data_IF_161984979889
#
_entry.id   IF_161984979889
#
_cell.length_a   1.000
_cell.length_b   1.000
_cell.length_c   1.000
_cell.angle_alpha   90.00
_cell.angle_beta   90.00
_cell.angle_gamma   90.00
#
_symmetry.space_group_name_H-M   'P 1'
#
loop_
_entity.id
_entity.type
_entity.pdbx_description
1 polymer ?
#
# COMPACT_ATOMS: atom_id res chain seq x y z
N UNK A 1 56.28 3.62 -48.78
CA UNK A 1 55.26 2.63 -48.22
C UNK A 1 54.35 3.12 -47.27
N UNK A 2 53.09 3.98 -47.09
CA UNK A 2 52.32 4.63 -46.16
C UNK A 2 51.16 3.13 -45.94
N UNK A 3 51.80 3.00 -44.36
CA UNK A 3 50.58 1.45 -44.04
C UNK A 3 49.42 2.50 -43.29
N UNK A 4 48.17 2.86 -43.82
CA UNK A 4 47.18 3.28 -42.59
C UNK A 4 46.43 2.14 -42.47
N UNK A 5 46.39 1.91 -40.72
CA UNK A 5 45.86 1.17 -39.96
C UNK A 5 43.68 1.81 -39.78
N UNK A 6 43.27 0.67 -39.96
CA UNK A 6 41.98 1.22 -39.81
C UNK A 6 41.67 0.89 -38.19
N UNK A 7 41.72 1.52 -36.97
CA UNK A 7 40.53 0.96 -35.81
C UNK A 7 39.35 0.65 -35.77
N UNK A 8 39.14 -0.42 -35.78
CA UNK A 8 37.70 -0.65 -35.64
C UNK A 8 36.73 -0.33 -34.41
N UNK A 9 36.47 0.60 -33.98
CA UNK A 9 35.56 1.09 -32.54
C UNK A 9 34.70 0.04 -32.53
N UNK A 10 34.65 -0.45 -31.60
CA UNK A 10 33.26 -1.26 -31.42
C UNK A 10 32.44 -0.82 -30.45
N UNK A 11 31.14 -0.06 -30.24
CA UNK A 11 30.34 0.37 -30.58
C UNK A 11 29.71 -0.76 -29.23
N UNK A 12 29.75 -1.06 -28.01
CA UNK A 12 28.58 -2.10 -27.24
C UNK A 12 27.48 -1.26 -27.13
N UNK A 13 26.56 -1.59 -27.88
CA UNK A 13 25.33 -1.10 -27.36
C UNK A 13 24.30 -1.48 -26.09
N UNK A 14 24.62 -1.39 -24.75
CA UNK A 14 23.57 -1.60 -23.90
C UNK A 14 22.73 -1.76 -24.16
N UNK A 15 21.84 -3.30 -24.17
CA UNK A 15 20.58 -3.49 -24.18
C UNK A 15 19.59 -2.74 -23.24
N UNK A 16 18.87 -1.49 -23.61
CA UNK A 16 17.80 -1.04 -22.42
C UNK A 16 17.34 -2.29 -21.76
N UNK A 17 17.04 -2.79 -21.17
CA UNK A 17 15.88 -3.79 -20.18
C UNK A 17 14.47 -3.00 -20.26
N UNK A 18 13.98 -4.73 -20.86
CA UNK A 18 12.79 -4.63 -21.47
C UNK A 18 11.71 -4.15 -19.78
N UNK A 19 11.55 -3.27 -19.73
CA UNK A 19 10.07 -3.36 -18.94
C UNK A 19 8.55 -3.98 -19.03
N UNK A 20 8.86 -4.81 -18.41
CA UNK A 20 7.85 -5.88 -18.30
C UNK A 20 6.67 -4.73 -18.41
N UNK A 21 5.66 -4.75 -19.24
CA UNK A 21 4.65 -4.48 -19.77
C UNK A 21 3.69 -4.88 -18.17
N UNK A 22 2.80 -3.90 -17.67
CA UNK A 22 1.64 -4.28 -16.89
C UNK A 22 0.54 -5.33 -17.59
N UNK A 23 0.31 -6.55 -16.84
CA UNK A 23 -0.93 -7.04 -17.00
C UNK A 23 -2.01 -6.59 -16.50
N UNK A 24 -2.57 -6.16 -17.51
CA UNK A 24 -4.78 -5.68 -17.32
C UNK A 24 -5.49 -6.76 -17.25
N UNK A 25 -6.32 -6.75 -16.06
CA UNK A 25 -7.12 -7.75 -16.18
C UNK A 25 -8.38 -7.20 -16.57
N UNK A 26 -9.46 -7.70 -17.87
CA UNK A 26 -10.93 -7.24 -18.02
C UNK A 26 -11.62 -6.60 -16.85
N UNK A 27 -11.23 -6.80 -15.54
CA UNK A 27 -12.09 -6.89 -14.12
C UNK A 27 -11.47 -5.10 -13.78
N UNK A 28 -10.52 -4.26 -14.32
CA UNK A 28 -10.20 -3.20 -14.13
C UNK A 28 -8.97 -3.35 -12.74
N UNK A 29 -8.54 -4.49 -12.90
CA UNK A 29 -7.46 -4.88 -11.70
C UNK A 29 -6.21 -4.40 -12.81
N UNK A 30 -5.22 -3.93 -12.67
CA UNK A 30 -3.40 -4.21 -13.39
C UNK A 30 -2.36 -4.40 -12.75
N UNK A 31 -1.31 -5.52 -12.15
CA UNK A 31 -0.44 -5.88 -11.98
C UNK A 31 1.27 -5.39 -12.52
N UNK A 32 1.79 -5.20 -11.79
CA UNK A 32 4.03 -5.15 -12.28
C UNK A 32 4.26 -6.11 -10.98
N UNK A 33 5.48 -6.90 -11.67
CA UNK A 33 6.41 -7.14 -10.91
C UNK A 33 7.09 -5.87 -10.27
N UNK A 34 7.29 -6.34 -8.86
CA UNK A 34 8.21 -5.19 -7.93
C UNK A 34 9.60 -5.03 -8.30
N UNK A 35 10.19 -3.68 -8.74
CA UNK A 35 11.70 -3.06 -9.26
C UNK A 35 12.25 -2.65 -7.99
N UNK A 36 13.89 -2.86 -8.05
CA UNK A 36 14.79 -2.28 -7.75
C UNK A 36 14.88 -0.80 -8.11
N UNK A 37 15.24 0.41 -7.52
CA UNK A 37 15.69 1.92 -7.82
C UNK A 37 16.34 1.69 -9.86
N UNK A 38 17.36 0.62 -9.63
CA UNK A 38 17.87 0.91 -10.63
C UNK A 38 16.70 -0.36 -11.78
N UNK A 39 15.83 -0.67 -11.87
CA UNK A 39 14.90 -1.25 -12.55
C UNK A 39 14.94 -3.13 -12.33
N UNK A 40 16.17 -3.68 -11.82
CA UNK A 40 15.87 -4.77 -11.78
C UNK A 40 14.72 -5.58 -11.19
N UNK A 41 14.31 -6.37 -11.34
CA UNK A 41 12.92 -7.00 -11.05
C UNK A 41 13.44 -7.72 -10.07
N UNK A 42 12.34 -7.73 -8.72
CA UNK A 42 12.72 -8.15 -7.67
C UNK A 42 12.08 -9.76 -6.86
N UNK A 43 12.78 -10.64 -8.01
CA UNK A 43 12.41 -12.38 -8.05
C UNK A 43 13.36 -12.97 -7.68
N UNK A 44 13.99 -12.44 -6.67
CA UNK A 44 15.24 -13.44 -5.96
C UNK A 44 16.07 -13.21 -4.91
N UNK A 45 16.21 -13.78 -3.84
CA UNK A 45 17.10 -13.60 -2.56
C UNK A 45 18.12 -12.26 -2.94
N UNK A 46 18.85 -11.81 -3.85
CA UNK A 46 19.79 -11.24 -3.47
C UNK A 46 19.18 -10.03 -3.88
N UNK A 47 17.99 -9.71 -4.94
CA UNK A 47 17.22 -8.54 -5.29
C UNK A 47 16.36 -8.33 -3.71
N UNK A 48 15.79 -8.97 -2.91
CA UNK A 48 15.20 -8.66 -2.02
C UNK A 48 16.13 -8.07 -0.83
N UNK A 49 17.52 -8.37 -0.98
CA UNK A 49 18.43 -8.32 0.09
C UNK A 49 19.13 -6.57 -0.76
N UNK A 50 18.95 -6.68 -1.45
CA UNK A 50 19.49 -5.55 -2.23
C UNK A 50 18.59 -4.06 -1.70
N UNK A 51 16.98 -4.23 -1.87
CA UNK A 51 15.93 -3.22 -1.71
C UNK A 51 15.96 -2.74 0.24
N UNK A 52 16.33 -4.17 0.66
CA UNK A 52 16.49 -3.88 2.13
C UNK A 52 17.65 -3.09 2.54
N UNK A 53 18.83 -3.55 1.58
CA UNK A 53 20.08 -2.79 1.67
C UNK A 53 20.03 -1.17 1.53
N UNK A 54 19.32 -1.02 0.51
CA UNK A 54 18.85 0.41 0.28
C UNK A 54 18.16 1.42 1.28
N UNK A 55 17.33 0.74 2.14
CA UNK A 55 16.77 1.79 3.26
C UNK A 55 17.19 1.55 4.09
N UNK A 56 18.03 2.35 4.87
CA UNK A 56 18.85 2.72 5.95
C UNK A 56 18.17 3.52 6.77
N UNK A 57 17.99 3.93 7.66
CA UNK A 57 17.19 4.35 8.75
C UNK A 57 17.57 6.00 8.18
N UNK A 58 18.16 6.64 7.82
CA UNK A 58 18.41 7.90 7.01
C UNK A 58 17.74 8.02 6.07
N UNK A 59 17.89 6.83 4.55
CA UNK A 59 16.72 7.52 4.07
C UNK A 59 15.17 7.00 4.38
N UNK A 60 14.81 5.94 5.29
CA UNK A 60 13.74 5.95 5.92
C UNK A 60 13.00 7.43 6.38
N UNK A 61 14.12 7.94 7.72
CA UNK A 61 13.62 9.37 8.06
C UNK A 61 13.77 10.09 6.64
N UNK A 62 14.18 10.28 5.86
CA UNK A 62 14.39 11.46 5.04
C UNK A 62 13.03 11.19 4.04
N UNK A 63 12.25 10.42 3.78
CA UNK A 63 11.08 10.17 2.65
C UNK A 63 10.44 11.17 2.96
N UNK A 64 9.86 11.02 2.22
CA UNK A 64 8.78 12.67 2.01
C UNK A 64 7.01 11.53 1.52
N UNK A 65 6.24 12.46 2.21
CA UNK A 65 4.82 11.55 2.28
C UNK A 65 4.39 11.78 0.63
N UNK A 66 3.51 10.97 0.51
CA UNK A 66 3.02 10.14 -0.99
C UNK A 66 1.81 11.01 -0.81
N UNK A 67 1.26 12.65 -1.42
CA UNK A 67 0.15 13.13 -1.20
C UNK A 67 -0.38 12.59 -2.41
N UNK A 68 -1.98 12.81 -2.70
CA UNK A 68 -2.69 13.09 -3.32
C UNK A 68 -3.52 14.86 -3.19
N UNK A 69 -3.22 15.28 -4.29
CA UNK A 69 -3.98 16.50 -4.77
C UNK A 69 -5.21 16.26 -5.01
N UNK A 70 -6.32 16.02 -4.71
CA UNK A 70 -7.28 15.69 -5.51
C UNK A 70 -8.14 17.24 -5.82
N UNK A 71 -8.49 17.50 -7.03
CA UNK A 71 -9.31 18.29 -7.35
C UNK A 71 -10.71 18.44 -7.15
N UNK A 72 -11.82 19.18 -6.89
CA UNK A 72 -12.89 19.21 -6.76
C UNK A 72 -13.84 18.69 -8.01
N UNK A 73 -14.32 17.44 -7.64
CA UNK A 73 -15.43 16.57 -8.53
C UNK A 73 -17.02 17.15 -8.40
N UNK A 74 -17.79 17.91 -9.51
CA UNK A 74 -18.56 18.34 -8.59
C UNK A 74 -19.93 16.87 -8.26
N UNK A 75 -20.76 17.23 -7.77
CA UNK A 75 -21.74 16.43 -7.27
C UNK A 75 -22.31 14.94 -8.31
N UNK A 76 -21.54 13.75 -7.74
CA UNK A 76 -21.93 12.87 -8.26
C UNK A 76 -22.92 11.81 -7.18
N UNK A 77 -23.50 11.00 -8.02
CA UNK A 77 -24.95 10.42 -7.23
C UNK A 77 -24.11 9.31 -6.15
N UNK A 78 -24.38 9.06 -4.94
CA UNK A 78 -24.27 7.82 -4.05
C UNK A 78 -24.25 6.45 -4.72
N UNK A 79 -23.12 5.86 -4.73
CA UNK A 79 -23.03 4.76 -5.29
C UNK A 79 -23.99 3.63 -4.69
N UNK A 80 -25.16 2.76 -4.89
CA UNK A 80 -25.82 2.02 -3.99
C UNK A 80 -24.47 0.50 -4.18
N UNK A 81 -24.92 0.34 -2.77
CA UNK A 81 -23.99 -1.54 -2.67
C UNK A 81 -24.26 -2.09 -3.97
N UNK A 82 -23.29 -2.52 -4.41
CA UNK A 82 -23.59 -3.14 -6.07
C UNK A 82 -23.78 -4.95 -5.83
N UNK A 83 -23.32 -5.30 -4.38
CA UNK A 83 -24.11 -6.85 -4.19
C UNK A 83 -24.23 -6.76 -2.86
N UNK A 84 -24.23 -8.21 -2.39
CA UNK A 84 -24.56 -8.68 -0.86
C UNK A 84 -23.10 -8.23 0.14
N UNK A 85 -23.38 -7.49 1.18
CA UNK A 85 -22.04 -7.38 2.07
C UNK A 85 -21.37 -9.22 2.34
N UNK A 86 -20.27 -8.44 2.50
CA UNK A 86 -19.29 -10.21 2.18
C UNK A 86 -18.28 -9.28 3.27
N UNK A 87 -17.57 -10.76 4.48
CA UNK A 87 -16.14 -10.21 5.19
C UNK A 87 -15.59 -11.59 4.55
N UNK A 88 -14.24 -11.04 5.41
CA UNK A 88 -12.74 -12.51 5.38
C UNK A 88 -13.05 -12.18 6.97
N UNK A 89 -12.58 -12.96 7.53
CA UNK A 89 -12.21 -12.69 9.07
C UNK A 89 -10.81 -12.41 9.36
N UNK A 90 -10.38 -11.75 10.59
CA UNK A 90 -9.57 -11.53 10.61
C UNK A 90 -8.57 -12.94 11.18
N UNK A 91 -7.15 -13.09 11.06
CA UNK A 91 -6.65 -13.95 11.79
C UNK A 91 -5.47 -13.67 12.64
N UNK A 92 -5.38 -13.86 13.98
CA UNK A 92 -4.39 -13.73 14.78
C UNK A 92 -2.85 -14.47 14.51
N UNK A 93 -2.07 -13.73 14.57
CA UNK A 93 -0.51 -14.49 14.47
C UNK A 93 -0.21 -16.09 14.32
N UNK A 94 0.24 -16.98 13.64
CA UNK A 94 0.62 -18.23 14.05
C UNK A 94 2.05 -18.27 15.57
N UNK A 95 2.89 -17.67 14.89
CA UNK A 95 4.06 -17.06 16.12
C UNK A 95 3.41 -16.25 17.23
N UNK A 96 3.99 -16.42 17.97
CA UNK A 96 3.54 -15.02 19.55
C UNK A 96 4.47 -13.57 19.16
N UNK A 97 3.81 -13.12 19.88
CA UNK A 97 4.27 -11.63 20.55
C UNK A 97 2.74 -10.86 20.44
N UNK A 98 2.18 -10.67 21.88
CA UNK A 98 1.67 -9.50 22.12
C UNK A 98 1.90 -8.10 23.10
N UNK A 99 1.66 -7.21 22.40
CA UNK A 99 2.06 -5.93 22.84
C UNK A 99 0.99 -5.13 22.77
N UNK A 100 0.55 -4.25 24.14
CA UNK A 100 -0.64 -2.97 24.13
C UNK A 100 0.11 -2.03 23.22
N UNK A 101 -1.46 -1.23 22.86
CA UNK A 101 -1.03 0.85 22.12
C UNK A 101 -0.23 0.85 20.55
N UNK A 102 0.30 -0.39 20.33
CA UNK A 102 0.41 -0.17 18.15
C UNK A 102 -0.45 -1.40 18.11
N UNK A 103 -1.09 -1.25 16.66
CA UNK A 103 -1.14 -2.49 15.70
C UNK A 103 0.20 -2.95 14.97
N UNK A 104 0.85 -3.96 15.77
CA UNK A 104 1.60 -4.61 14.67
C UNK A 104 1.29 -4.97 12.96
N UNK A 105 0.47 -5.27 12.95
CA UNK A 105 -0.59 -5.68 11.62
C UNK A 105 0.00 -4.50 10.95
N UNK A 106 -0.22 -3.19 11.09
CA UNK A 106 -0.41 -1.63 10.50
C UNK A 106 1.35 -1.46 10.44
N UNK A 107 1.68 -0.76 9.28
CA UNK A 107 2.99 -0.54 9.47
C UNK A 107 3.10 0.92 8.43
N UNK A 108 4.59 0.89 8.51
CA UNK A 108 4.89 2.08 7.55
C UNK A 108 5.17 2.03 6.01
N UNK A 109 5.03 2.12 5.09
CA UNK A 109 5.76 1.79 3.45
C UNK A 109 6.43 2.57 3.42
N UNK A 110 8.07 2.32 2.29
CA UNK A 110 8.76 3.17 1.98
C UNK A 110 8.83 2.76 0.49
N UNK A 111 9.23 3.58 -0.13
CA UNK A 111 8.98 3.59 -1.59
C UNK A 111 10.32 4.58 -2.38
N UNK A 112 10.84 3.89 -3.46
CA UNK A 112 11.29 4.84 -4.48
C UNK A 112 10.83 5.90 -5.19
N UNK A 113 10.70 6.88 -5.30
CA UNK A 113 9.89 7.60 -6.00
C UNK A 113 10.69 8.79 -7.23
N UNK A 114 10.20 9.05 -8.54
CA UNK A 114 10.96 9.86 -9.18
C UNK A 114 11.53 11.37 -7.83
N UNK A 115 12.83 11.28 -8.02
CA UNK A 115 13.57 13.01 -7.44
C UNK A 115 14.02 12.34 -6.03
N UNK A 116 13.62 11.39 -5.11
CA UNK A 116 13.64 10.58 -3.72
C UNK A 116 12.98 9.01 -3.94
N UNK A 117 12.75 9.47 -2.00
CA UNK A 117 11.78 8.42 -1.42
C UNK A 117 10.86 9.09 -0.86
N UNK A 118 9.57 8.27 -1.16
CA UNK A 118 8.36 8.83 -0.02
C UNK A 118 8.09 7.74 0.36
N UNK A 119 7.04 7.88 1.23
CA UNK A 119 6.41 7.13 3.00
C UNK A 119 4.76 6.95 2.94
N UNK A 120 4.19 5.78 3.10
CA UNK A 120 2.69 5.86 3.38
C UNK A 120 3.03 5.48 4.73
N UNK A 121 1.25 4.56 4.65
CA UNK A 121 0.56 3.47 5.97
C UNK A 121 0.60 2.02 5.13
N UNK A 122 0.42 1.40 5.92
CA UNK A 122 -0.20 -0.10 4.83
C UNK A 122 -0.66 -0.88 6.45
N UNK A 123 -1.43 -1.98 6.18
CA UNK A 123 -1.84 -3.01 7.08
C UNK A 123 -1.45 -4.55 6.12
N UNK A 124 -1.24 -5.35 6.87
CA UNK A 124 -1.22 -6.99 6.63
C UNK A 124 -2.83 -7.51 6.25
N UNK A 125 -2.86 -7.88 5.51
CA UNK A 125 -4.65 -8.52 4.87
C UNK A 125 -4.53 -9.75 4.68
N UNK A 126 -5.48 -10.34 5.99
CA UNK A 126 -5.68 -11.98 5.52
C UNK A 126 -6.03 -12.61 4.36
N UNK A 127 -5.27 -13.40 4.01
CA UNK A 127 -5.56 -14.15 2.71
C UNK A 127 -5.14 -15.81 2.59
N UNK A 128 -5.26 -16.61 2.07
CA UNK A 128 -5.26 -17.95 2.03
C UNK A 128 -3.98 -18.16 1.65
N UNK A 129 -2.98 -17.48 0.80
CA UNK A 129 -1.60 -17.49 0.80
C UNK A 129 -1.26 -16.89 1.64
N UNK A 130 -1.74 -15.68 2.89
CA UNK A 130 -0.70 -15.12 3.69
C UNK A 130 0.26 -14.08 3.61
N UNK A 131 -0.05 -13.59 2.20
CA UNK A 131 0.71 -12.56 1.73
C UNK A 131 0.85 -10.99 0.98
N UNK A 132 -0.53 -10.84 1.46
CA UNK A 132 -1.01 -9.64 1.34
C UNK A 132 -0.54 -8.52 2.07
N UNK A 133 -0.49 -7.36 1.56
CA UNK A 133 -0.67 -6.10 2.21
C UNK A 133 -1.60 -4.99 1.49
N UNK A 134 -2.99 -4.14 1.83
CA UNK A 134 -3.66 -3.23 1.84
C UNK A 134 -3.23 -1.68 1.77
N UNK A 135 -2.68 -1.25 0.94
CA UNK A 135 -2.77 0.30 1.26
C UNK A 135 -3.21 1.09 -0.21
N UNK A 136 -3.22 2.35 -0.27
CA UNK A 136 -3.55 3.11 -0.92
C UNK A 136 -3.30 2.91 -2.42
N UNK A 137 -3.62 3.55 -3.42
CA UNK A 137 -3.15 3.25 -5.22
C UNK A 137 -2.22 4.54 -5.11
N UNK A 138 -2.11 5.23 -4.61
CA UNK A 138 -0.88 6.27 -5.27
C UNK A 138 -0.01 6.26 -3.90
N UNK A 139 -0.10 5.30 -3.18
CA UNK A 139 1.74 4.54 -2.65
C UNK A 139 1.98 3.55 -3.19
N UNK A 140 1.67 3.23 -4.25
CA UNK A 140 2.28 2.03 -4.97
C UNK A 140 2.91 2.84 -6.58
N UNK A 141 1.72 3.51 -7.19
CA UNK A 141 1.73 4.50 -8.86
C UNK A 141 1.17 5.76 -8.27
N UNK A 142 1.69 6.10 -9.13
CA UNK A 142 2.06 8.16 -9.48
C UNK A 142 0.99 8.71 -10.42
N UNK A 143 -0.24 7.68 -9.96
CA UNK A 143 -1.74 8.02 -11.00
C UNK A 143 -1.21 8.19 -12.54
N UNK A 144 -2.14 8.97 -13.13
CA UNK A 144 -2.01 8.85 -14.65
C UNK A 144 -1.32 9.97 -14.94
N UNK A 145 -0.59 9.13 -16.22
CA UNK A 145 0.48 9.64 -16.94
C UNK A 145 1.80 9.70 -16.12
N UNK A 146 1.62 8.89 -14.73
CA UNK A 146 2.80 8.76 -13.81
C UNK A 146 3.53 7.09 -14.29
N UNK A 147 4.46 6.60 -13.25
CA UNK A 147 4.94 5.01 -13.35
C UNK A 147 4.54 4.34 -11.93
N UNK A 148 4.74 3.43 -11.77
CA UNK A 148 4.97 2.17 -10.68
C UNK A 148 6.18 3.16 -9.85
N UNK A 149 6.47 2.99 -8.65
CA UNK A 149 7.15 3.10 -7.42
C UNK A 149 8.14 1.92 -7.54
N UNK A 150 9.43 2.12 -7.08
CA UNK A 150 10.18 0.66 -6.86
C UNK A 150 11.10 0.62 -5.25
N UNK A 151 11.78 -0.05 -4.68
CA UNK A 151 12.14 -0.64 -3.83
C UNK A 151 10.67 -0.30 -2.69
N UNK A 152 9.80 -0.74 -2.93
CA UNK A 152 8.77 -1.36 -1.93
C UNK A 152 9.21 -2.07 -0.90
N UNK A 153 9.24 -1.31 0.25
CA UNK A 153 9.10 -2.39 1.34
C UNK A 153 8.13 -1.80 2.72
N UNK A 154 7.49 -2.67 3.33
CA UNK A 154 6.68 -2.62 4.37
C UNK A 154 6.97 -3.06 5.68
N UNK A 155 6.66 -2.01 6.74
CA UNK A 155 7.81 -2.15 7.83
C UNK A 155 6.45 -2.05 8.76
N UNK A 156 5.75 -3.23 9.12
CA UNK A 156 5.24 -3.34 10.42
C UNK A 156 5.51 -3.34 12.15
N UNK A 157 4.53 -2.32 12.58
CA UNK A 157 4.84 -2.33 13.79
C UNK A 157 5.54 -0.90 14.09
N UNK A 158 6.39 -0.59 13.01
CA UNK A 158 7.22 0.55 13.13
C UNK A 158 7.13 1.74 14.34
N UNK A 159 8.21 1.81 14.92
CA UNK A 159 7.80 2.66 16.15
C UNK A 159 9.37 3.54 16.49
N UNK A 160 9.45 4.63 16.20
CA UNK A 160 11.11 5.64 16.86
C UNK A 160 11.90 4.94 15.98
N UNK A 161 11.48 4.70 14.61
CA UNK A 161 12.93 4.26 14.04
C UNK A 161 13.01 2.58 13.95
N UNK A 162 12.49 1.78 14.84
CA UNK A 162 12.70 0.55 14.85
C UNK A 162 11.25 -0.06 14.04
N UNK A 163 12.39 -1.05 13.34
CA UNK A 163 11.30 -2.09 12.57
C UNK A 163 10.97 -3.74 13.83
N UNK A 164 10.35 -3.67 14.62
CA UNK A 164 10.24 -4.92 15.42
C UNK A 164 9.92 -6.54 15.33
N UNK A 165 9.57 -6.31 14.00
CA UNK A 165 9.45 -7.71 13.63
C UNK A 165 9.99 -7.87 11.83
N UNK A 166 10.88 -6.93 11.86
CA UNK A 166 11.73 -7.06 10.35
C UNK A 166 11.02 -6.25 9.54
N UNK A 167 11.57 -6.50 8.04
CA UNK A 167 11.18 -5.97 7.19
C UNK A 167 10.57 -6.82 5.92
N UNK A 168 9.58 -6.21 5.05
CA UNK A 168 8.54 -7.34 4.30
C UNK A 168 8.89 -6.47 2.74
N UNK A 169 9.53 -7.18 1.88
CA UNK A 169 10.15 -6.23 0.50
C UNK A 169 8.67 -7.23 -0.41
N UNK A 170 7.86 -6.44 -1.04
CA UNK A 170 6.98 -6.65 -1.79
C UNK A 170 8.05 -7.39 -3.80
N UNK A 171 7.16 -8.44 -3.90
CA UNK A 171 7.13 -9.08 -5.26
C UNK A 171 6.52 -8.57 -6.31
N UNK A 172 5.47 -8.11 -6.34
CA UNK A 172 4.47 -7.86 -6.99
C UNK A 172 3.75 -6.83 -6.69
N UNK A 173 3.27 -6.14 -7.04
CA UNK A 173 2.25 -4.47 -6.86
C UNK A 173 1.35 -4.65 -7.44
N UNK A 174 -0.32 -4.44 -7.32
CA UNK A 174 -1.19 -4.56 -8.14
C UNK A 174 -2.14 -3.06 -7.58
N UNK A 175 -3.00 -2.73 -8.88
CA UNK A 175 -4.18 -1.61 -8.32
C UNK A 175 -5.20 -1.43 -8.67
N UNK A 176 -6.06 -1.01 -8.87
CA UNK A 176 -6.88 -0.63 -9.72
C UNK A 176 -6.62 0.69 -11.17
N UNK A 177 -7.09 0.12 -12.16
CA UNK A 177 -6.86 1.12 -13.67
C UNK A 177 -7.55 2.24 -13.77
N UNK A 178 -8.79 2.72 -12.54
CA UNK A 178 -9.24 4.22 -12.37
C UNK A 178 -8.32 4.80 -11.76
N UNK A 179 -7.49 4.23 -10.64
CA UNK A 179 -6.40 4.91 -10.00
C UNK A 179 -5.26 5.28 -10.93
N UNK A 180 -4.45 4.50 -11.64
CA UNK A 180 -3.79 4.09 -12.49
C UNK A 180 -4.09 5.19 -14.01
N UNK A 181 -5.23 5.27 -14.40
CA UNK A 181 -5.92 6.23 -15.74
C UNK A 181 -5.81 7.17 -15.72
N UNK A 182 -6.64 7.50 -14.20
CA UNK A 182 -7.39 8.73 -14.07
C UNK A 182 -7.28 9.19 -12.63
N UNK A 183 -5.89 8.83 -12.11
CA UNK A 183 -6.06 9.39 -10.56
C UNK A 183 -7.28 9.20 -9.96
N UNK A 184 -8.14 8.39 -9.79
CA UNK A 184 -9.37 8.63 -9.03
C UNK A 184 -9.43 8.07 -8.19
N UNK A 185 -10.21 8.93 -6.92
CA UNK A 185 -10.12 8.64 -5.64
C UNK A 185 -10.88 7.79 -5.14
N UNK A 186 -11.93 7.23 -5.87
CA UNK A 186 -12.96 6.47 -5.59
C UNK A 186 -12.15 4.77 -5.95
N UNK A 187 -11.03 4.64 -6.66
CA UNK A 187 -10.89 3.55 -6.32
C UNK A 187 -9.30 3.33 -5.94
N UNK A 188 -8.94 4.66 -5.52
CA UNK A 188 -7.21 4.62 -4.85
C UNK A 188 -6.66 3.48 -4.13
N UNK A 189 -6.91 2.31 -4.34
CA UNK A 189 -6.28 1.33 -3.56
C UNK A 189 -5.46 0.23 -4.55
N UNK A 190 -4.94 -0.35 -3.97
CA UNK A 190 -3.61 -1.18 -4.06
C UNK A 190 -3.85 -2.44 -2.69
N UNK A 191 -2.86 -3.18 -3.51
CA UNK A 191 -2.35 -4.38 -2.34
C UNK A 191 -0.80 -4.84 -3.42
N UNK A 192 -0.45 -4.97 -2.26
CA UNK A 192 1.57 -5.83 -2.61
C UNK A 192 1.15 -7.16 -2.32
N UNK A 193 2.11 -7.58 -2.85
CA UNK A 193 2.16 -9.32 -2.71
C UNK A 193 3.81 -8.96 -2.07
N UNK A 194 3.85 -9.32 -0.48
CA UNK A 194 5.02 -10.31 -0.22
C UNK A 194 5.88 -10.84 -0.44
N UNK A 195 7.20 -11.23 -0.44
CA UNK A 195 8.20 -11.95 -0.27
C UNK A 195 8.21 -12.59 0.97
N UNK A 196 8.81 -13.76 1.25
CA UNK A 196 9.63 -13.94 2.89
C UNK A 196 9.82 -12.68 3.10
N UNK A 197 9.84 -12.50 4.65
CA UNK A 197 10.97 -11.86 5.00
C UNK A 197 10.48 -11.38 6.20
N UNK A 198 10.90 -10.36 7.36
CA UNK A 198 10.65 -10.10 8.74
C UNK A 198 11.83 -10.77 9.63
N UNK A 199 11.56 -10.77 10.69
CA UNK A 199 12.61 -11.72 12.11
C UNK A 199 12.60 -13.37 11.93
N UNK A 200 11.48 -13.79 10.98
CA UNK A 200 11.29 -15.30 10.85
C UNK A 200 11.97 -15.62 9.22
N UNK A 201 11.67 -14.91 8.45
CA UNK A 201 12.03 -15.08 7.14
C UNK A 201 10.66 -16.08 6.41
N UNK A 202 9.42 -15.30 7.13
CA UNK A 202 8.10 -15.87 6.76
C UNK A 202 7.16 -15.01 6.04
N UNK A 203 6.19 -15.55 5.99
CA UNK A 203 5.01 -15.07 5.46
C UNK A 203 4.60 -13.74 6.01
N UNK A 204 3.92 -12.32 5.83
CA UNK A 204 4.09 -11.35 6.49
C UNK A 204 2.66 -11.83 7.28
N UNK A 205 1.17 -12.33 7.13
CA UNK A 205 0.29 -12.59 8.13
C UNK A 205 0.99 -13.79 8.73
N UNK A 206 1.94 -14.78 8.61
CA UNK A 206 2.62 -15.87 9.61
C UNK A 206 3.10 -15.09 10.70
N UNK A 207 3.87 -13.74 10.24
CA UNK A 207 4.14 -13.14 11.48
C UNK A 207 4.02 -12.22 12.24
N UNK A 208 2.66 -11.52 11.27
CA UNK A 208 2.31 -10.24 12.28
C UNK A 208 0.48 -10.48 12.53
N UNK A 209 0.10 -11.14 11.47
CA UNK A 209 -1.53 -11.69 12.07
C UNK A 209 -2.03 -10.95 10.50
N UNK A 210 -2.83 -10.60 10.03
CA UNK A 210 -3.74 -10.10 9.06
C UNK A 210 -5.30 -9.12 9.28
N UNK A 211 -5.50 -8.09 9.18
CA UNK A 211 -6.49 -7.28 9.08
C UNK A 211 -7.76 -8.52 8.13
N UNK A 212 -9.18 -8.62 8.48
CA UNK A 212 -9.96 -9.18 7.27
C UNK A 212 -10.10 -7.95 6.54
N UNK A 213 -11.27 -8.70 5.67
CA UNK A 213 -11.63 -7.82 4.27
C UNK A 213 -13.44 -7.15 4.65
N UNK A 214 -13.69 -6.30 4.17
CA UNK A 214 -15.75 -6.00 4.36
C UNK A 214 -15.59 -5.11 3.32
N UNK A 215 -16.87 -5.53 2.21
CA UNK A 215 -16.72 -4.45 1.26
C UNK A 215 -18.62 -4.98 1.18
N UNK A 216 -19.25 -3.80 0.67
CA UNK A 216 -20.71 -3.59 0.17
C UNK A 216 -21.37 -3.27 1.46
N UNK A 217 -20.84 -2.61 2.53
CA UNK A 217 -21.66 -2.21 3.66
C UNK A 217 -22.01 -0.70 3.33
N UNK A 218 -23.18 -0.75 4.16
CA UNK A 218 -23.20 0.84 4.16
C UNK A 218 -22.36 1.98 4.63
N UNK A 219 -22.64 3.13 4.26
CA UNK A 219 -21.67 4.27 4.67
C UNK A 219 -22.07 4.51 6.00
N UNK A 220 -22.73 4.61 6.53
CA UNK A 220 -22.53 4.66 8.30
C UNK A 220 -22.23 3.62 8.99
N UNK A 221 -21.16 3.40 9.48
CA UNK A 221 -20.59 2.31 10.02
C UNK A 221 -19.24 3.13 10.78
N UNK A 222 -19.40 2.03 12.20
CA UNK A 222 -18.42 2.67 13.35
C UNK A 222 -16.68 1.91 12.78
N UNK A 223 -15.75 2.93 12.46
CA UNK A 223 -14.32 2.39 12.11
C UNK A 223 -13.22 3.38 13.19
N UNK A 224 -11.96 2.70 13.67
CA UNK A 224 -10.99 3.06 13.67
C UNK A 224 -9.75 2.68 12.86
N UNK A 225 -9.46 4.44 12.46
CA UNK A 225 -8.43 4.87 11.25
C UNK A 225 -7.09 4.58 11.97
N UNK A 226 -6.31 3.94 11.20
CA UNK A 226 -4.85 3.89 12.00
C UNK A 226 -3.76 4.12 10.91
N UNK A 227 -2.65 5.20 10.97
CA UNK A 227 -1.53 4.97 10.25
C UNK A 227 -0.37 5.74 10.96
N UNK A 228 0.58 6.72 9.99
CA UNK A 228 1.95 7.41 10.37
C UNK A 228 1.63 8.11 9.84
N UNK A 229 1.11 9.56 10.53
CA UNK A 229 1.27 10.66 9.86
C UNK A 229 2.49 11.28 10.64
N UNK A 230 2.63 11.88 9.19
CA UNK A 230 4.18 12.84 9.20
C UNK A 230 4.31 14.19 8.92
N UNK A 231 3.50 14.95 8.96
CA UNK A 231 3.67 16.61 8.52
C UNK A 231 2.57 17.42 9.67
N UNK A 232 2.21 18.22 10.00
CA UNK A 232 1.36 19.36 10.86
C UNK A 232 1.60 19.46 12.59
N UNK A 233 3.07 18.35 12.72
CA UNK A 233 3.35 18.14 14.43
C UNK A 233 3.23 17.01 14.56
N UNK A 234 2.50 15.68 13.41
CA UNK A 234 3.24 14.52 14.09
C UNK A 234 4.29 13.81 13.08
N UNK A 235 5.21 13.50 13.66
CA UNK A 235 6.33 12.71 13.93
C UNK A 235 6.73 11.64 12.80
N UNK A 236 5.40 11.24 12.40
CA UNK A 236 6.07 10.27 11.28
C UNK A 236 6.63 8.60 12.10
N UNK A 237 7.35 8.66 12.86
CA UNK A 237 7.53 7.56 13.55
C UNK A 237 6.70 6.89 14.88
N UNK A 238 5.34 7.64 14.49
CA UNK A 238 4.25 6.49 15.88
C UNK A 238 2.88 6.46 14.92
N UNK A 239 2.41 5.58 15.10
CA UNK A 239 1.08 5.23 14.97
C UNK A 239 0.19 6.11 15.43
N UNK A 240 -0.88 6.81 14.84
CA UNK A 240 -1.62 7.46 15.65
C UNK A 240 -3.26 6.61 15.25
N UNK A 241 -4.29 7.52 15.80
CA UNK A 241 -5.52 6.41 15.58
C UNK A 241 -6.51 7.99 15.82
N UNK A 242 -7.85 7.74 14.79
CA UNK A 242 -8.96 8.30 14.48
C UNK A 242 -9.85 7.23 15.04
N UNK A 243 -11.51 7.74 15.44
CA UNK A 243 -12.40 6.55 15.55
C UNK A 243 -13.62 7.78 15.71
N UNK A 244 -14.84 6.84 14.71
CA UNK A 244 -15.81 7.80 13.98
C UNK A 244 -16.76 6.99 13.61
N UNK A 245 -17.46 7.46 13.26
CA UNK A 245 -18.92 6.96 12.29
C UNK A 245 -18.59 7.80 11.10
N UNK A 246 -18.84 6.86 10.16
CA UNK A 246 -18.55 7.47 8.57
C UNK A 246 -19.72 7.74 8.10
N UNK A 247 -19.70 8.40 6.99
CA UNK A 247 -20.73 9.02 6.13
C UNK A 247 -20.49 8.87 4.49
N UNK A 248 -21.20 9.34 3.84
CA UNK A 248 -20.71 9.68 1.95
C UNK A 248 -19.96 10.88 1.96
N UNK A 249 -18.69 10.33 1.97
CA UNK A 249 -17.71 11.66 1.49
C UNK A 249 -18.43 12.05 -0.19
N UNK A 250 -18.20 11.59 -1.22
CA UNK A 250 -18.25 12.28 -2.58
C UNK A 250 -18.27 10.97 -3.53
N UNK A 251 -19.32 10.68 -4.39
CA UNK A 251 -18.50 9.58 -5.46
C UNK A 251 -18.19 8.23 -4.73
N UNK A 252 -18.34 7.27 -5.14
CA UNK A 252 -17.31 5.80 -4.50
C UNK A 252 -16.59 6.06 -3.30
N UNK A 253 -16.79 7.07 -2.42
CA UNK A 253 -16.10 7.42 -1.26
C UNK A 253 -16.92 7.25 0.21
N UNK A 254 -16.25 6.95 1.03
CA UNK A 254 -16.49 6.94 2.42
C UNK A 254 -15.41 8.25 3.38
N UNK A 255 -16.21 8.54 4.18
CA UNK A 255 -16.03 10.01 4.65
C UNK A 255 -15.68 9.64 6.18
N UNK A 256 -14.81 10.16 6.99
CA UNK A 256 -14.60 10.02 8.54
C UNK A 256 -14.37 11.73 9.11
N UNK A 257 -14.08 12.17 10.19
CA UNK A 257 -13.94 12.80 11.00
C UNK A 257 -12.34 12.19 11.65
N UNK A 258 -11.39 12.94 10.84
CA UNK A 258 -10.01 12.68 11.00
C UNK A 258 -8.87 13.50 10.66
N UNK A 259 -8.20 13.95 11.60
CA UNK A 259 -6.85 15.20 11.57
C UNK A 259 -5.74 14.37 11.34
N UNK A 260 -5.25 12.87 10.81
CA UNK A 260 -4.15 12.92 10.75
C UNK A 260 -3.72 13.28 9.08
N UNK A 261 -2.62 13.39 9.38
CA UNK A 261 -1.92 14.33 8.02
C UNK A 261 -1.04 13.51 7.06
N UNK A 262 -0.69 13.90 6.35
CA UNK A 262 0.29 12.76 5.55
C UNK A 262 0.81 12.25 5.60
N UNK A 263 1.61 11.23 5.39
CA UNK A 263 1.77 9.51 5.54
C UNK A 263 0.93 8.87 6.25
N UNK A 264 -0.18 9.24 6.36
CA UNK A 264 -1.28 8.59 6.70
C UNK A 264 -1.73 7.71 5.88
N UNK A 265 -1.73 8.14 4.63
CA UNK A 265 -2.33 6.94 3.24
C UNK A 265 -2.20 5.66 3.57
N UNK A 266 -3.26 4.99 2.69
CA UNK A 266 -3.27 3.42 2.59
C UNK A 266 -2.93 3.02 4.61
N UNK A 267 -3.49 3.66 5.21
CA UNK A 267 -3.66 3.34 6.96
C UNK A 267 -5.30 2.44 6.18
N UNK A 268 -5.07 1.57 6.95
CA UNK A 268 -6.55 0.91 6.86
C UNK A 268 -7.45 1.22 7.94
N UNK A 269 -8.97 1.45 7.40
CA UNK A 269 -10.22 1.71 8.47
C UNK A 269 -11.06 0.47 8.84
N UNK A 270 -10.77 0.49 10.03
CA UNK A 270 -11.62 -0.60 10.41
C UNK A 270 -12.28 -1.06 11.15
N UNK A 271 -13.49 -1.34 10.83
CA UNK A 271 -14.80 -2.54 11.48
C UNK A 271 -14.40 -3.16 12.35
N UNK A 272 -14.74 -3.04 13.57
CA UNK A 272 -14.97 -4.35 14.77
C UNK A 272 -13.70 -4.42 15.27
N UNK A 273 -12.50 -3.07 15.10
CA UNK A 273 -11.64 -3.06 15.88
C UNK A 273 -11.40 -3.35 17.56
N UNK A 274 -10.25 -4.45 17.65
CA UNK A 274 -10.01 -5.21 18.95
C UNK A 274 -8.67 -4.60 19.16
N UNK A 275 -8.69 -3.06 20.61
CA UNK A 275 -7.50 -3.36 21.01
C UNK A 275 -6.76 -4.07 21.50
N UNK A 276 -7.24 -5.58 21.75
CA UNK A 276 -6.40 -6.43 22.81
C UNK A 276 -5.67 -7.34 21.99
N UNK A 277 -6.38 -7.54 20.88
CA UNK A 277 -5.52 -8.72 19.88
C UNK A 277 -5.43 -7.58 18.18
N UNK A 278 -5.22 -6.47 18.31
CA UNK A 278 -4.96 -5.73 17.20
C UNK A 278 -5.53 -5.80 15.66
N UNK A 279 -6.91 -6.52 15.66
CA UNK A 279 -7.80 -7.35 14.73
C UNK A 279 -8.90 -6.60 14.55
N UNK A 280 -9.21 -6.47 13.42
CA UNK A 280 -10.78 -5.75 12.66
C UNK A 280 -10.65 -6.09 11.47
N UNK A 281 -11.41 -5.64 10.60
CA UNK A 281 -12.24 -5.95 9.21
C UNK A 281 -11.92 -4.62 8.32
N UNK A 282 -10.95 -4.76 7.43
CA UNK A 282 -10.61 -3.03 6.70
C UNK A 282 -11.76 -3.19 5.80
N UNK A 283 -12.19 -1.90 5.78
CA UNK A 283 -13.23 -1.12 4.93
C UNK A 283 -12.85 -0.21 4.13
N UNK A 284 -11.83 0.40 4.54
CA UNK A 284 -11.23 1.48 3.60
C UNK A 284 -9.90 1.72 3.36
N UNK A 285 -8.97 2.36 2.97
CA UNK A 285 -7.73 3.26 3.11
C UNK A 285 -7.76 4.71 3.54
N UNK A 286 -7.33 5.02 4.08
CA UNK A 286 -6.73 6.72 3.92
C UNK A 286 -6.24 6.55 2.52
N UNK A 287 -6.65 7.69 2.42
CA UNK A 287 -6.54 8.23 0.64
C UNK A 287 -6.18 9.74 0.20
N UNK A 288 -7.30 10.43 0.81
CA UNK A 288 -7.08 11.70 0.92
C UNK A 288 -7.73 12.77 1.81
N UNK A 289 -7.58 14.21 2.16
CA UNK A 289 -8.13 15.04 2.59
C UNK A 289 -9.12 15.97 1.45
N UNK A 290 -10.43 16.12 2.04
CA UNK A 290 -11.13 16.98 1.11
C UNK A 290 -11.84 18.37 1.46
N UNK A 291 -11.40 19.28 1.25
CA UNK A 291 -11.65 20.80 1.61
C UNK A 291 -11.27 21.15 3.27
N UNK A 292 -11.51 20.52 4.48
CA UNK A 292 -11.76 20.56 5.52
C UNK A 292 -10.43 19.32 6.07
N UNK A 293 -9.53 19.98 7.15
CA UNK A 293 -8.02 19.24 7.70
C UNK A 293 -8.90 18.73 8.56
N UNK A 294 -9.83 18.52 8.91
CA UNK A 294 -10.77 17.43 10.15
C UNK A 294 -11.17 16.33 9.02
N UNK A 295 -11.37 16.09 7.86
CA UNK A 295 -12.59 15.09 7.28
C UNK A 295 -10.80 14.55 6.37
N UNK A 296 -11.57 12.95 6.42
CA UNK A 296 -10.42 11.98 5.65
C UNK A 296 -11.12 11.51 5.02
N UNK A 297 -10.99 11.02 3.83
CA UNK A 297 -11.17 10.37 2.77
C UNK A 297 -10.67 9.13 2.44
N UNK A 298 -11.50 7.77 2.01
CA UNK A 298 -11.39 6.67 1.35
C UNK A 298 -11.89 6.02 0.85
N UNK A 299 -11.87 5.52 -0.35
CA UNK A 299 -12.80 4.60 -1.33
C UNK A 299 -13.47 4.02 -0.69
N UNK A 300 -14.79 3.80 -0.85
CA UNK A 300 -15.68 2.78 -0.65
C UNK A 300 -15.54 1.66 -1.26
N UNK A 301 -15.14 0.53 -0.54
CA UNK A 301 -14.93 -1.18 -0.40
C UNK A 301 -16.25 -1.42 -1.23
N UNK A 302 -16.57 -2.01 -2.29
CA UNK A 302 -17.59 -2.54 -3.13
C UNK A 302 -16.93 -3.68 -3.78
N UNK A 303 -17.55 -4.55 -4.97
CA UNK A 303 -16.85 -5.54 -5.48
C UNK A 303 -15.93 -5.39 -6.07
N UNK A 304 -15.20 -4.24 -6.06
CA UNK A 304 -14.30 -3.75 -6.86
C UNK A 304 -12.92 -4.05 -5.71
N UNK A 305 -12.86 -3.90 -4.98
CA UNK A 305 -11.93 -4.44 -3.50
C UNK A 305 -11.69 -5.75 -3.53
N UNK A 306 -13.08 -6.40 -3.48
CA UNK A 306 -12.84 -7.59 -3.96
C UNK A 306 -11.98 -8.14 -4.75
N UNK A 307 -12.60 -7.64 -6.23
CA UNK A 307 -11.99 -8.02 -7.18
C UNK A 307 -10.45 -8.23 -7.56
N UNK A 308 -10.04 -6.83 -6.92
CA UNK A 308 -8.63 -6.21 -6.83
C UNK A 308 -7.91 -7.76 -5.67
N UNK A 309 -8.49 -7.92 -4.40
CA UNK A 309 -8.12 -9.11 -3.67
C UNK A 309 -7.92 -10.40 -4.46
N UNK A 310 -8.89 -11.08 -4.85
CA UNK A 310 -9.27 -12.21 -5.71
C UNK A 310 -7.63 -12.13 -6.90
N UNK A 311 -7.36 -11.13 -7.24
CA UNK A 311 -6.56 -10.67 -8.37
C UNK A 311 -5.26 -11.04 -8.00
N UNK A 312 -5.06 -10.47 -6.70
CA UNK A 312 -3.71 -10.59 -5.92
C UNK A 312 -3.51 -11.88 -5.13
N UNK A 313 -4.60 -12.08 -4.77
CA UNK A 313 -4.83 -13.46 -4.30
C UNK A 313 -4.07 -14.57 -5.16
N UNK A 314 -4.49 -14.41 -6.37
CA UNK A 314 -4.48 -15.52 -8.01
C UNK A 314 -2.93 -15.57 -8.09
N UNK A 315 -2.42 -14.30 -8.30
CA UNK A 315 -1.08 -13.98 -8.83
C UNK A 315 0.20 -14.59 -7.63
N UNK A 316 -0.06 -14.19 -6.33
CA UNK A 316 0.56 -14.71 -5.09
C UNK A 316 1.05 -15.83 -5.28
N UNK A 317 2.24 -16.10 -4.86
CA UNK A 317 2.88 -17.35 -4.84
C UNK A 317 2.66 -18.19 -3.54
N UNK A 318 2.58 -19.66 -3.32
CA UNK A 318 1.89 -20.20 -2.33
C UNK A 318 3.12 -19.91 -1.11
#
# INVERSE_FOLDING_TARGET
MTVTGVGLALIMAGGVAAQAQPSAAASGNVSTVARTADGKAVTSPAAIAEVEAFWTPERMAAAVDLDLKVPDSGPASAPAPQGKPGSIAPAPPSRGMAAVNQSVIVGKVYVSVPGGTGQCSASALNSGKRRLVITAGHCVHAGAGGGWYSNFIFVPGFRQGVSPVGNFVAGNLTARTAWINSSSGDEDIAIAIMNNGGIYGAKVVDTVGGMGLRWNWGYSVAVTILGYPAAGGFPGDLQYFCQGTTWNGHGQQVRAWCNMTQGSSGGPWLQEYNDQNGLGYTNSVVSHRHGDASQMDGPYFDNDVKSLFDFAEGLSPA
#
